data_IF_225890198689
#
_entry.id   IF_225890198689
#
_cell.length_a   1.000
_cell.length_b   1.000
_cell.length_c   1.000
_cell.angle_alpha   90.00
_cell.angle_beta   90.00
_cell.angle_gamma   90.00
#
_symmetry.space_group_name_H-M   'P 1'
#
loop_
_entity.id
_entity.type
_entity.pdbx_description
1 polymer ?
#
# COMPACT_ATOMS: atom_id res chain seq x y z
N UNK A 1 7.69 7.90 1.93
CA UNK A 1 7.15 6.58 1.39
C UNK A 1 8.11 5.51 0.88
N UNK A 2 8.83 5.88 -0.46
CA UNK A 2 9.32 5.31 -1.24
C UNK A 2 10.39 4.22 -0.73
N UNK A 3 11.47 5.07 -0.05
CA UNK A 3 12.65 4.41 0.59
C UNK A 3 12.18 2.90 1.22
N UNK A 4 11.23 3.25 1.98
CA UNK A 4 10.88 2.26 3.51
C UNK A 4 9.98 1.04 2.18
N UNK A 5 9.07 1.45 1.50
CA UNK A 5 8.83 0.71 0.36
C UNK A 5 9.94 -0.65 -0.01
N UNK A 6 11.10 0.61 -1.13
CA UNK A 6 11.84 -0.19 -1.52
C UNK A 6 12.35 -1.21 -0.57
N UNK A 7 12.75 -0.50 0.47
CA UNK A 7 13.71 -1.71 1.62
C UNK A 7 12.47 -3.34 2.03
N UNK A 8 11.15 -2.70 2.18
CA UNK A 8 9.84 -3.73 2.26
C UNK A 8 10.06 -4.65 0.77
N UNK A 9 10.23 -4.21 0.03
CA UNK A 9 10.38 -5.33 -1.48
C UNK A 9 11.68 -5.97 -1.85
N UNK A 10 13.04 -5.99 -0.73
CA UNK A 10 14.44 -5.96 -1.14
C UNK A 10 14.80 -5.40 -1.95
N UNK A 11 14.43 -4.06 -2.20
CA UNK A 11 15.79 -3.58 -3.17
C UNK A 11 16.75 -2.36 -2.37
N UNK A 12 17.73 -2.47 -2.46
CA UNK A 12 18.74 -1.95 -2.09
C UNK A 12 18.50 -0.20 -1.94
N UNK A 13 18.65 0.83 -1.38
CA UNK A 13 18.77 2.42 -1.70
C UNK A 13 19.03 2.81 -2.77
N UNK A 14 20.49 2.31 -2.76
CA UNK A 14 20.60 2.79 -4.01
C UNK A 14 20.42 2.03 -5.23
N UNK A 15 19.46 2.00 -5.29
CA UNK A 15 18.95 0.85 -6.76
C UNK A 15 17.92 1.90 -7.44
N UNK A 16 18.09 3.00 -8.19
CA UNK A 16 17.10 4.09 -8.93
C UNK A 16 15.99 3.56 -9.66
N UNK A 17 16.45 2.38 -10.79
CA UNK A 17 15.16 2.33 -11.79
C UNK A 17 14.75 1.72 -11.38
N UNK A 18 13.83 1.39 -10.15
CA UNK A 18 12.45 1.43 -9.92
C UNK A 18 12.14 2.54 -8.98
N UNK A 19 12.92 3.39 -9.28
CA UNK A 19 12.19 4.41 -8.41
C UNK A 19 10.31 5.17 -8.82
N UNK A 20 10.79 5.51 -10.31
CA UNK A 20 9.40 5.95 -10.65
C UNK A 20 8.06 5.09 -10.83
N UNK A 21 8.53 4.13 -11.38
CA UNK A 21 7.48 2.46 -11.18
C UNK A 21 6.79 2.18 -9.82
N UNK A 22 7.60 2.32 -9.15
CA UNK A 22 7.10 1.78 -7.38
C UNK A 22 6.22 3.25 -6.89
N UNK A 23 6.94 4.28 -7.54
CA UNK A 23 6.22 6.32 -6.94
C UNK A 23 4.67 5.70 -7.83
N UNK A 24 4.90 5.38 -9.35
CA UNK A 24 3.49 5.30 -9.70
C UNK A 24 2.43 4.43 -8.75
N UNK A 25 2.79 3.16 -8.57
CA UNK A 25 2.38 1.80 -7.75
C UNK A 25 1.87 2.68 -5.79
N UNK A 26 2.65 3.49 -5.46
CA UNK A 26 2.77 4.44 -4.84
C UNK A 26 1.06 4.60 -4.78
N UNK A 27 1.07 5.38 -5.62
CA UNK A 27 -0.14 6.73 -5.68
C UNK A 27 -1.50 5.71 -6.33
N UNK A 28 -1.46 5.03 -7.24
CA UNK A 28 -2.40 3.83 -7.21
C UNK A 28 -2.79 3.61 -6.20
N UNK A 29 -2.08 3.06 -5.55
CA UNK A 29 -2.30 2.30 -3.63
C UNK A 29 -3.25 3.03 -3.00
N UNK A 30 -3.03 4.19 -2.79
CA UNK A 30 -3.56 5.79 -2.22
C UNK A 30 -4.57 5.48 -2.97
N UNK A 31 -4.74 6.22 -4.22
CA UNK A 31 -5.85 6.81 -4.40
C UNK A 31 -7.12 5.02 -4.39
N UNK A 32 -6.78 3.99 -4.67
CA UNK A 32 -7.60 3.00 -4.46
C UNK A 32 -7.83 2.86 -2.99
N UNK A 33 -7.21 2.53 -1.98
CA UNK A 33 -7.41 3.25 -0.52
C UNK A 33 -8.57 3.96 -0.08
N UNK A 34 -8.27 5.16 -0.96
CA UNK A 34 -9.12 6.55 -0.45
C UNK A 34 -10.65 6.08 -1.20
N UNK A 35 -10.60 5.13 -2.61
CA UNK A 35 -12.03 5.27 -3.41
C UNK A 35 -12.92 3.87 -2.65
N UNK A 36 -12.17 2.92 -1.87
CA UNK A 36 -12.65 1.91 -1.19
C UNK A 36 -13.08 2.14 0.05
N UNK A 37 -12.99 3.31 0.58
CA UNK A 37 -13.35 4.31 1.76
C UNK A 37 -12.47 4.13 3.02
N UNK A 38 -11.13 4.14 2.91
CA UNK A 38 -9.87 4.32 3.68
C UNK A 38 -10.38 5.42 4.34
N UNK A 39 -10.57 6.40 6.01
CA UNK A 39 -10.46 7.20 5.94
C UNK A 39 -8.89 8.43 5.61
N UNK A 40 -9.06 9.31 4.51
CA UNK A 40 -8.10 10.25 3.93
C UNK A 40 -6.94 11.01 5.06
N UNK A 41 -7.49 11.00 6.10
CA UNK A 41 -6.56 11.24 7.46
C UNK A 41 -5.17 10.38 7.42
N UNK A 42 -5.41 9.18 7.52
CA UNK A 42 -3.99 8.31 7.55
C UNK A 42 -3.60 8.02 6.25
N UNK A 43 -4.28 8.54 4.78
CA UNK A 43 -3.72 8.07 3.60
C UNK A 43 -2.30 9.55 3.30
N UNK A 44 -2.01 10.15 4.02
CA UNK A 44 -1.23 11.34 3.43
C UNK A 44 0.29 10.40 3.39
N UNK A 45 0.53 11.15 1.91
CA UNK A 45 2.46 10.75 0.86
C UNK A 45 3.44 10.19 2.49
N UNK A 46 3.53 10.96 3.39
CA UNK A 46 4.48 10.95 4.22
C UNK A 46 3.80 10.08 5.78
N UNK A 47 2.78 9.62 5.05
CA UNK A 47 2.48 8.69 6.34
C UNK A 47 3.27 7.55 6.64
N UNK A 48 3.77 7.77 8.20
CA UNK A 48 4.22 6.63 8.84
C UNK A 48 3.39 5.23 9.38
N UNK A 49 1.62 5.36 9.37
CA UNK A 49 1.05 4.77 9.50
C UNK A 49 1.45 3.18 9.23
N UNK A 50 1.65 2.26 10.00
CA UNK A 50 2.11 0.95 9.79
C UNK A 50 0.98 -0.10 8.92
N UNK A 51 -0.06 0.49 9.30
CA UNK A 51 -1.23 0.16 8.38
C UNK A 51 -1.08 -0.09 6.71
N UNK A 52 -1.10 1.45 6.34
CA UNK A 52 -1.41 2.00 5.07
C UNK A 52 0.58 1.34 4.46
N UNK A 53 1.37 1.33 5.35
CA UNK A 53 2.81 1.06 4.55
C UNK A 53 2.66 -0.12 4.26
N UNK A 54 1.98 -1.37 4.89
CA UNK A 54 1.85 -2.60 4.75
C UNK A 54 0.88 -2.50 3.26
N UNK A 55 -0.43 -2.27 3.39
CA UNK A 55 -1.23 -2.31 2.51
C UNK A 55 -0.45 -1.83 0.76
N UNK A 56 0.24 -0.73 0.80
CA UNK A 56 0.92 -0.09 -0.47
C UNK A 56 2.12 -1.05 -0.89
N UNK A 57 3.10 -1.55 0.61
CA UNK A 57 3.78 -2.66 0.35
C UNK A 57 3.35 -4.05 -0.67
N UNK A 58 2.11 -4.21 -0.12
CA UNK A 58 1.40 -5.54 -0.85
C UNK A 58 1.33 -5.34 -2.49
N UNK A 59 0.45 -4.16 -2.22
CA UNK A 59 -0.27 -3.25 -3.79
C UNK A 59 1.69 -3.58 -4.61
N UNK A 60 2.39 -2.87 -4.39
CA UNK A 60 3.77 -2.65 -5.02
C UNK A 60 4.26 -3.68 -5.42
N UNK A 61 4.23 -4.87 -4.29
CA UNK A 61 4.57 -6.29 -4.63
C UNK A 61 3.84 -7.05 -5.97
N UNK A 62 2.68 -6.75 -5.67
CA UNK A 62 2.26 -7.52 -6.73
C UNK A 62 2.16 -6.80 -7.81
N UNK A 63 2.65 -6.13 -8.22
CA UNK A 63 2.77 -5.06 -9.57
C UNK A 63 4.44 -5.15 -9.94
N UNK A 64 5.21 -5.02 -9.12
CA UNK A 64 6.84 -4.87 -9.43
C UNK A 64 7.25 -6.79 -9.65
N UNK A 65 6.52 -7.61 -9.28
CA UNK A 65 6.78 -8.73 -9.65
C UNK A 65 6.81 -9.41 -10.75
N UNK A 66 7.60 -10.08 -11.85
CA UNK A 66 7.02 -10.49 -13.07
C UNK A 66 6.25 -12.10 -13.04
N UNK A 67 6.00 -12.76 -11.35
CA UNK A 67 5.36 -13.52 -11.22
C UNK A 67 4.56 -13.82 -11.03
N UNK A 68 3.51 -14.04 -12.04
CA UNK A 68 2.27 -13.72 -12.15
C UNK A 68 1.55 -14.83 -10.84
N UNK A 69 2.11 -15.93 -10.40
CA UNK A 69 1.26 -16.48 -9.08
C UNK A 69 1.11 -15.84 -7.82
N UNK A 70 2.40 -14.89 -7.66
CA UNK A 70 2.43 -14.27 -6.34
C UNK A 70 1.47 -13.16 -6.43
N UNK A 71 1.11 -12.26 -7.77
CA UNK A 71 0.27 -10.74 -7.96
C UNK A 71 -0.94 -10.90 -7.14
N UNK A 72 -1.57 -12.75 -7.57
CA UNK A 72 -3.27 -12.98 -6.77
C UNK A 72 -2.86 -12.87 -5.57
N UNK A 73 -2.11 -13.87 -5.11
CA UNK A 73 -2.16 -13.83 -3.42
C UNK A 73 -1.58 -12.28 -3.34
N UNK A 74 -0.74 -11.50 -3.39
CA UNK A 74 -0.44 -10.28 -2.55
C UNK A 74 -1.57 -9.29 -3.32
N UNK A 75 -2.42 -9.11 -4.20
CA UNK A 75 -3.92 -8.46 -4.23
C UNK A 75 -4.73 -9.29 -3.53
N UNK A 76 -5.12 -10.31 -3.00
CA UNK A 76 -5.74 -11.18 -1.82
C UNK A 76 -5.42 -10.25 -0.21
N UNK A 77 -4.26 -10.12 -0.23
CA UNK A 77 -3.50 -9.75 0.80
C UNK A 77 -4.35 -8.10 1.10
N UNK A 78 -3.75 -7.83 -0.10
CA UNK A 78 -3.94 -6.27 -0.08
C UNK A 78 -5.48 -5.99 0.35
N UNK A 79 -6.46 -6.49 -0.97
CA UNK A 79 -7.86 -6.38 -0.51
C UNK A 79 -8.45 -6.53 1.03
N UNK A 80 -8.09 -7.53 2.03
CA UNK A 80 -7.83 -7.68 3.04
C UNK A 80 -7.93 -7.02 3.84
N UNK A 81 -6.73 -6.34 3.63
CA UNK A 81 -5.98 -5.22 4.52
C UNK A 81 -7.01 -4.23 4.51
N UNK A 82 -7.37 -3.41 3.14
CA UNK A 82 -7.96 -2.54 3.06
C UNK A 82 -9.40 -2.50 3.43
N UNK A 83 -9.64 -3.36 3.03
CA UNK A 83 -11.15 -3.89 3.81
C UNK A 83 -11.69 -3.47 5.32
N UNK A 84 -10.42 -4.55 5.91
CA UNK A 84 -10.37 -4.01 7.93
C UNK A 84 -9.91 -2.79 7.67
N UNK A 85 -9.18 -2.10 6.82
CA UNK A 85 -8.83 -0.23 7.41
C UNK A 85 -9.94 0.61 7.28
N UNK A 86 -11.16 0.40 6.19
CA UNK A 86 -12.19 0.64 6.03
C UNK A 86 -13.33 0.64 7.68
N UNK A 87 -12.97 -0.82 8.09
CA UNK A 87 -14.44 -0.75 9.09
C UNK A 87 -13.34 0.15 10.43
N UNK A 88 -12.18 -0.07 10.58
CA UNK A 88 -11.32 0.51 11.46
C UNK A 88 -11.59 2.12 12.05
N UNK A 89 -12.26 2.77 10.72
CA UNK A 89 -12.61 3.93 11.09
C UNK A 89 -14.09 4.26 11.36
N UNK A 90 -15.04 3.41 11.59
CA UNK A 90 -16.19 3.11 12.51
C UNK A 90 -16.31 3.28 14.27
N UNK A 91 -15.41 3.08 14.32
CA UNK A 91 -15.59 3.20 16.06
C UNK A 91 -15.42 4.27 16.83
N UNK A 92 -16.18 5.28 15.85
CA UNK A 92 -16.26 6.87 16.49
C UNK A 92 -17.58 7.70 16.54
N UNK A 93 -18.66 6.53 16.40
CA UNK A 93 -20.23 6.58 16.26
C UNK A 93 -21.15 6.02 17.08
N UNK A 94 -20.25 5.37 18.73
CA UNK A 94 -20.92 4.69 19.57
C UNK A 94 -21.08 5.79 20.82
N UNK A 95 -21.05 7.52 21.26
CA UNK A 95 -21.65 7.79 22.23
C UNK A 95 -22.86 7.64 22.50
#
# INVERSE_FOLDING_TARGET
MLEKIKKRCGIAEGINVYNDDISDYIADALEDMKTSGVPPDILKKDTDDPRVLTAVTLYVKAYLGNDRSDTRMYLDLYRKKVFRMTLEGSDLDVE
#
